data_IF_388684301806
#
_entry.id   IF_388684301806
#
_cell.length_a   1.000
_cell.length_b   1.000
_cell.length_c   1.000
_cell.angle_alpha   90.00
_cell.angle_beta   90.00
_cell.angle_gamma   90.00
#
_symmetry.space_group_name_H-M   'P 1'
#
loop_
_entity.id
_entity.type
_entity.pdbx_description
1 polymer ?
#
# COMPACT_ATOMS: atom_id res chain seq x y z
N UNK A 1 6.21 -25.12 -14.07
CA UNK A 1 4.96 -25.21 -14.92
C UNK A 1 3.63 -24.39 -14.19
N UNK A 2 3.23 -23.80 -15.18
CA UNK A 2 1.81 -23.07 -14.58
C UNK A 2 0.48 -24.17 -14.58
N UNK A 3 0.12 -24.37 -12.94
CA UNK A 3 -0.79 -24.86 -12.33
C UNK A 3 -2.21 -24.59 -13.39
N UNK A 4 -3.05 -25.86 -13.89
CA UNK A 4 -4.07 -25.36 -14.52
C UNK A 4 -5.27 -24.75 -13.11
N UNK A 5 -6.40 -24.15 -13.92
CA UNK A 5 -7.09 -23.69 -13.06
C UNK A 5 -8.17 -24.92 -11.61
N UNK A 6 -8.15 -26.04 -12.30
CA UNK A 6 -8.44 -27.01 -11.25
C UNK A 6 -7.54 -27.32 -9.97
N UNK A 7 -6.39 -27.28 -10.91
CA UNK A 7 -4.71 -27.88 -9.75
C UNK A 7 -4.81 -26.75 -8.60
N UNK A 8 -5.27 -25.30 -9.27
CA UNK A 8 -4.76 -24.07 -8.17
C UNK A 8 -5.84 -24.13 -7.30
N UNK A 9 -7.17 -24.42 -7.59
CA UNK A 9 -8.40 -24.61 -6.88
C UNK A 9 -8.28 -25.15 -5.79
N UNK A 10 -7.81 -26.65 -6.02
CA UNK A 10 -7.30 -27.71 -5.15
C UNK A 10 -6.41 -27.30 -4.00
N UNK A 11 -5.21 -26.40 -4.55
CA UNK A 11 -4.25 -25.99 -3.60
C UNK A 11 -4.83 -25.00 -2.65
N UNK A 12 -5.50 -23.78 -3.19
CA UNK A 12 -6.24 -22.86 -2.48
C UNK A 12 -7.15 -23.78 -1.50
N UNK A 13 -7.94 -24.81 -1.90
CA UNK A 13 -8.86 -25.43 -0.53
C UNK A 13 -7.92 -26.06 0.19
N UNK A 14 -6.98 -26.81 -0.26
CA UNK A 14 -6.31 -27.13 1.25
C UNK A 14 -5.74 -26.40 2.00
N UNK A 15 -5.01 -25.02 1.75
CA UNK A 15 -4.53 -24.11 2.33
C UNK A 15 -5.31 -22.34 3.04
N UNK A 16 -6.68 -22.85 2.89
CA UNK A 16 -7.97 -22.12 2.76
C UNK A 16 -7.31 -20.97 3.57
N UNK A 17 -7.85 -21.25 5.21
CA UNK A 17 -7.35 -20.30 5.91
C UNK A 17 -6.31 -19.11 5.90
N UNK A 18 -5.24 -20.30 5.42
CA UNK A 18 -3.70 -19.03 5.26
C UNK A 18 -4.41 -17.99 4.19
N UNK A 19 -4.52 -18.79 2.86
CA UNK A 19 -4.62 -17.68 1.82
C UNK A 19 -6.03 -16.98 2.03
N UNK A 20 -7.12 -17.23 2.78
CA UNK A 20 -7.73 -16.06 3.06
C UNK A 20 -7.19 -14.73 3.45
N UNK A 21 -6.11 -15.58 4.92
CA UNK A 21 -5.50 -14.27 6.19
C UNK A 21 -4.72 -13.62 5.25
N UNK A 22 -3.31 -14.41 4.34
CA UNK A 22 -3.10 -13.46 3.62
C UNK A 22 -3.40 -12.41 2.30
N UNK A 23 -4.62 -12.87 1.97
CA UNK A 23 -5.19 -12.29 0.77
C UNK A 23 -5.67 -11.21 1.51
N UNK A 24 -6.12 -11.33 2.71
CA UNK A 24 -6.90 -9.99 3.08
C UNK A 24 -6.09 -9.23 3.87
N UNK A 25 -5.01 -9.55 4.45
CA UNK A 25 -3.63 -8.36 4.84
C UNK A 25 -3.22 -7.84 3.43
N UNK A 26 -3.01 -8.41 2.50
CA UNK A 26 -2.41 -7.59 1.68
C UNK A 26 -3.88 -6.83 0.91
N UNK A 27 -5.17 -6.96 0.97
CA UNK A 27 -6.05 -6.30 0.64
C UNK A 27 -5.89 -4.67 1.62
N UNK A 28 -6.10 -5.07 2.52
CA UNK A 28 -5.82 -3.89 3.51
C UNK A 28 -5.26 -2.84 3.57
N UNK A 29 -3.91 -3.50 3.56
CA UNK A 29 -2.96 -2.32 3.00
C UNK A 29 -3.00 -1.53 1.86
N UNK A 30 -3.12 -2.71 0.78
CA UNK A 30 -3.67 -1.81 -0.16
C UNK A 30 -4.77 -0.91 -0.32
N UNK A 31 -5.37 -1.20 0.26
CA UNK A 31 -6.78 -0.22 0.25
C UNK A 31 -6.42 1.00 0.88
N UNK A 32 -5.55 1.25 1.99
CA UNK A 32 -5.03 2.33 2.82
C UNK A 32 -3.76 3.00 1.61
N UNK A 33 -3.15 2.06 0.96
CA UNK A 33 -2.43 2.97 0.16
C UNK A 33 -3.27 3.47 -0.85
N UNK A 34 -4.31 2.86 -1.69
CA UNK A 34 -5.47 3.62 -2.49
C UNK A 34 -5.77 4.44 -1.76
N UNK A 35 -5.91 4.98 -0.74
CA UNK A 35 -6.64 6.11 -0.24
C UNK A 35 -5.69 7.31 -0.04
N UNK A 36 -4.64 7.06 0.48
CA UNK A 36 -3.27 7.68 0.32
C UNK A 36 -2.86 8.39 -1.16
N UNK A 37 -3.23 7.66 -2.17
CA UNK A 37 -2.89 7.85 -3.22
C UNK A 37 -3.83 9.26 -3.71
N UNK A 38 -5.10 8.98 -3.47
CA UNK A 38 -6.10 10.04 -3.39
C UNK A 38 -6.17 11.21 -2.95
N UNK A 39 -5.34 11.07 -1.87
CA UNK A 39 -5.36 12.36 -1.04
C UNK A 39 -3.75 13.03 -1.31
N UNK A 40 -2.92 12.50 -1.51
CA UNK A 40 -1.77 12.73 -2.04
C UNK A 40 -1.78 13.50 -3.65
N UNK A 41 -2.64 12.85 -4.26
CA UNK A 41 -2.99 13.30 -5.72
C UNK A 41 -3.25 14.83 -5.39
N UNK A 42 -4.57 14.54 -4.76
CA UNK A 42 -5.53 16.00 -4.44
C UNK A 42 -4.72 17.11 -3.94
N UNK A 43 -4.08 17.05 -2.87
CA UNK A 43 -2.92 17.75 -2.33
C UNK A 43 -1.94 18.38 -3.91
N UNK A 44 -1.70 17.44 -4.36
CA UNK A 44 -0.50 17.82 -5.12
C UNK A 44 -1.08 18.87 -6.38
N UNK A 45 -2.39 18.25 -6.98
CA UNK A 45 -3.14 19.06 -7.90
C UNK A 45 -3.52 20.51 -7.34
N UNK A 46 -3.42 20.68 -6.34
CA UNK A 46 -3.79 22.59 -5.88
C UNK A 46 -2.41 23.25 -5.42
N UNK A 47 -1.71 22.32 -5.51
CA UNK A 47 0.13 23.09 -4.78
C UNK A 47 0.40 23.61 -6.37
N UNK A 48 1.87 24.86 -6.07
CA UNK A 48 2.60 24.97 -7.53
C UNK A 48 3.63 23.99 -7.91
N UNK A 49 3.67 22.59 -7.09
CA UNK A 49 4.00 21.38 -7.86
C UNK A 49 3.27 20.46 -8.73
N UNK A 50 2.34 21.09 -8.87
CA UNK A 50 1.62 20.37 -10.40
C UNK A 50 1.81 21.11 -11.85
N UNK A 51 2.96 20.91 -11.94
CA UNK A 51 3.93 21.43 -13.14
C UNK A 51 3.77 20.46 -14.52
N UNK A 52 4.03 20.59 -15.53
CA UNK A 52 3.85 19.89 -16.83
C UNK A 52 3.79 17.96 -16.92
N UNK A 53 5.39 18.25 -16.37
CA UNK A 53 6.04 16.38 -15.89
C UNK A 53 4.81 15.71 -14.68
N UNK A 54 5.28 16.25 -13.38
CA UNK A 54 4.13 16.11 -12.57
C UNK A 54 2.74 16.01 -12.93
N UNK A 55 1.82 17.05 -13.79
CA UNK A 55 0.87 16.58 -14.09
C UNK A 55 0.82 15.37 -15.01
N UNK A 56 1.46 14.99 -15.49
CA UNK A 56 1.14 13.76 -16.68
C UNK A 56 1.43 12.40 -15.80
N UNK A 57 2.37 12.18 -14.55
CA UNK A 57 2.90 11.38 -13.87
C UNK A 57 1.26 11.26 -13.61
N UNK A 58 0.97 12.55 -12.57
CA UNK A 58 -0.34 12.11 -12.03
C UNK A 58 -1.25 11.48 -12.52
N UNK A 59 -1.64 12.01 -13.90
CA UNK A 59 -2.91 11.17 -14.26
C UNK A 59 -2.40 10.14 -14.71
N UNK A 60 -1.27 9.71 -15.14
CA UNK A 60 -0.96 8.03 -15.49
C UNK A 60 -1.04 7.54 -13.99
N UNK A 61 -0.63 7.91 -12.69
CA UNK A 61 -1.15 7.13 -11.40
C UNK A 61 -2.33 7.41 -11.07
N UNK A 62 -3.09 8.60 -11.51
CA UNK A 62 -5.00 7.96 -11.05
C UNK A 62 -5.55 6.83 -11.76
N UNK A 63 -4.98 6.81 -13.12
CA UNK A 63 -5.71 6.02 -14.10
C UNK A 63 -5.18 4.53 -13.58
N UNK A 64 -4.05 4.14 -13.09
CA UNK A 64 -3.11 3.36 -13.05
C UNK A 64 -3.88 2.32 -11.69
N UNK A 65 -4.07 3.64 -10.44
CA UNK A 65 -4.97 3.08 -9.38
C UNK A 65 -6.74 2.55 -9.84
N UNK A 66 -7.18 3.73 -10.47
CA UNK A 66 -8.76 3.14 -11.02
C UNK A 66 -8.76 1.77 -11.19
N UNK A 67 -7.83 1.43 -12.35
CA UNK A 67 -7.63 0.20 -12.84
C UNK A 67 -7.32 -1.16 -11.60
N UNK A 68 -6.28 -0.72 -10.92
CA UNK A 68 -6.06 -1.63 -9.51
C UNK A 68 -7.61 -1.55 -8.90
N UNK A 69 -7.72 -0.76 -8.39
CA UNK A 69 -9.74 -0.28 -7.69
C UNK A 69 -10.65 -1.63 -8.88
N UNK A 70 -10.53 -1.28 -9.73
CA UNK A 70 -11.67 -2.22 -10.83
C UNK A 70 -10.92 -3.61 -10.11
N UNK A 71 -10.16 -3.78 -10.30
CA UNK A 71 -10.07 -4.92 -10.21
C UNK A 71 -9.70 -5.85 -8.84
N UNK A 72 -9.72 -5.20 -7.79
CA UNK A 72 -10.20 -5.53 -6.36
C UNK A 72 -11.76 -5.67 -6.23
N UNK A 73 -12.78 -4.97 -6.92
CA UNK A 73 -14.07 -4.40 -6.55
C UNK A 73 -14.35 -6.12 -7.10
N UNK A 74 -13.68 -6.77 -8.25
CA UNK A 74 -13.95 -7.49 -9.04
C UNK A 74 -13.36 -9.21 -8.28
N UNK A 75 -12.35 -9.39 -7.30
CA UNK A 75 -12.03 -10.02 -6.32
C UNK A 75 -13.16 -10.00 -5.06
N UNK A 76 -13.74 -8.66 -4.64
CA UNK A 76 -14.34 -8.69 -3.15
C UNK A 76 -15.61 -9.54 -3.83
N UNK A 77 -16.07 -9.03 -4.75
CA UNK A 77 -17.34 -9.43 -5.18
C UNK A 77 -17.90 -8.83 -4.43
N UNK A 78 -19.52 -10.06 -3.88
CA UNK A 78 -20.40 -10.04 -2.83
C UNK A 78 -19.84 -10.08 -1.31
N UNK A 79 -18.40 -9.81 -1.35
CA UNK A 79 -18.43 -10.01 0.45
C UNK A 79 -17.85 -8.54 0.29
N UNK A 80 -17.86 -7.22 -0.59
CA UNK A 80 -18.31 -6.22 -0.41
C UNK A 80 -18.57 -5.74 1.02
N UNK A 81 -19.15 -5.48 1.70
CA UNK A 81 -19.83 -5.19 2.89
C UNK A 81 -18.86 -5.71 3.95
N UNK A 82 -18.65 -7.38 4.31
CA UNK A 82 -17.43 -7.45 4.82
C UNK A 82 -16.17 -7.09 5.28
N UNK A 83 -15.93 -6.96 3.34
CA UNK A 83 -14.64 -6.09 3.13
C UNK A 83 -14.41 -4.72 3.55
N UNK A 84 -15.67 -3.91 3.72
CA UNK A 84 -15.52 -1.96 3.97
C UNK A 84 -15.52 -2.50 5.70
N UNK A 85 -16.55 -3.23 6.32
CA UNK A 85 -16.52 -3.24 7.62
C UNK A 85 -15.06 -4.11 8.25
N UNK A 86 -14.27 -4.70 7.53
CA UNK A 86 -12.91 -5.14 8.67
C UNK A 86 -12.37 -4.06 8.02
N UNK A 87 -12.40 -3.27 7.10
CA UNK A 87 -11.34 -2.03 6.45
C UNK A 87 -11.77 -0.94 7.80
N UNK A 88 -13.04 -0.58 8.07
CA UNK A 88 -13.30 0.31 8.83
C UNK A 88 -12.43 0.57 10.48
N UNK A 89 -12.55 -0.93 10.92
CA UNK A 89 -11.94 -1.60 12.18
C UNK A 89 -10.45 -1.22 11.72
N UNK A 90 -9.94 -2.16 10.84
CA UNK A 90 -8.67 -1.13 10.63
C UNK A 90 -7.94 0.15 10.41
N UNK A 91 -8.79 1.20 9.95
CA UNK A 91 -8.43 2.46 9.60
C UNK A 91 -8.59 3.25 10.56
N UNK A 92 -9.63 2.58 11.89
CA UNK A 92 -9.71 3.35 13.11
C UNK A 92 -8.47 3.25 14.00
N UNK A 93 -7.79 2.20 13.98
CA UNK A 93 -6.64 1.74 14.72
C UNK A 93 -5.32 2.61 13.95
N UNK A 94 -5.01 2.31 12.77
CA UNK A 94 -4.05 2.67 11.42
C UNK A 94 -3.63 3.97 11.08
N UNK A 95 -4.95 5.22 11.20
CA UNK A 95 -5.05 6.48 10.71
C UNK A 95 -4.30 7.76 11.75
N UNK A 96 -4.23 7.15 12.74
CA UNK A 96 -3.38 7.92 13.77
C UNK A 96 -1.85 7.64 14.09
N UNK A 97 -1.76 6.60 13.39
CA UNK A 97 -0.01 6.44 13.27
C UNK A 97 0.21 6.84 11.58
N UNK A 98 -0.45 6.31 10.64
CA UNK A 98 -0.17 7.22 9.43
C UNK A 98 -0.15 8.56 9.61
N UNK A 99 -1.05 9.49 10.28
CA UNK A 99 -0.66 11.22 10.79
C UNK A 99 0.64 11.18 11.54
N UNK A 100 1.22 10.56 12.44
CA UNK A 100 2.39 10.48 12.85
C UNK A 100 3.61 10.36 12.00
N UNK A 101 3.53 9.14 10.93
CA UNK A 101 4.33 9.20 10.12
C UNK A 101 4.27 10.15 9.40
N UNK A 102 3.36 10.47 8.90
CA UNK A 102 3.36 12.08 7.85
C UNK A 102 4.27 13.03 8.51
N UNK A 103 3.84 13.24 9.70
CA UNK A 103 4.29 14.33 10.68
C UNK A 103 5.79 14.15 10.72
N UNK A 104 6.15 12.66 11.30
CA UNK A 104 7.39 12.70 11.09
C UNK A 104 8.44 13.14 9.85
N UNK A 105 8.54 12.49 8.93
CA UNK A 105 8.45 12.94 7.25
C UNK A 105 8.69 14.19 7.26
N UNK A 106 7.34 14.72 7.65
CA UNK A 106 7.29 16.70 7.09
C UNK A 106 8.09 17.20 8.42
N UNK A 107 8.38 17.07 9.50
CA UNK A 107 9.44 17.71 10.45
C UNK A 107 10.78 17.51 10.04
N UNK A 108 11.65 16.52 9.37
CA UNK A 108 12.56 16.16 8.45
C UNK A 108 12.69 17.13 7.61
N UNK A 109 11.81 17.31 6.45
CA UNK A 109 11.09 18.19 5.03
C UNK A 109 11.59 20.12 5.73
N UNK A 110 10.95 19.92 7.14
CA UNK A 110 11.00 21.70 7.53
C UNK A 110 11.99 22.07 7.65
N UNK A 111 13.15 20.84 8.80
CA UNK A 111 13.83 20.99 9.32
C UNK A 111 15.22 21.45 8.29
N UNK A 112 15.18 21.08 6.61
CA UNK A 112 15.79 20.94 5.69
C UNK A 112 15.04 22.72 4.73
N UNK A 113 13.98 23.08 5.22
CA UNK A 113 13.49 24.38 4.77
C UNK A 113 12.61 23.99 3.12
N UNK A 114 11.96 22.89 3.00
CA UNK A 114 11.74 22.05 1.57
C UNK A 114 10.38 22.49 1.77
N UNK A 115 10.13 24.01 0.37
CA UNK A 115 8.99 24.40 0.10
C UNK A 115 8.24 23.49 -0.08
N UNK A 116 6.74 23.56 0.26
CA UNK A 116 5.52 22.50 0.08
C UNK A 116 6.15 21.07 0.73
N UNK A 117 6.44 21.60 1.93
CA UNK A 117 7.39 20.15 2.39
C UNK A 117 5.73 19.73 3.22
N UNK A 118 4.77 20.24 3.34
CA UNK A 118 3.29 19.31 3.85
C UNK A 118 2.93 18.41 2.08
N UNK A 119 3.19 18.53 0.86
CA UNK A 119 2.75 18.48 -0.55
C UNK A 119 3.47 16.66 -0.81
N UNK A 120 4.59 17.31 0.11
CA UNK A 120 6.02 16.63 -0.43
C UNK A 120 6.16 15.06 0.46
N UNK A 121 5.81 15.77 1.99
CA UNK A 121 5.74 14.93 3.02
C UNK A 121 3.87 13.36 2.96
N UNK A 122 3.20 14.17 2.39
CA UNK A 122 2.02 13.15 1.91
C UNK A 122 2.82 12.54 0.85
N UNK A 123 3.25 12.58 -0.51
CA UNK A 123 3.14 12.00 -1.42
C UNK A 123 4.72 10.96 -0.95
N UNK A 124 5.63 11.31 -0.09
CA UNK A 124 6.67 10.58 0.29
C UNK A 124 6.29 9.64 1.32
N UNK A 125 5.25 9.70 2.24
CA UNK A 125 4.52 8.48 2.60
C UNK A 125 3.54 7.87 1.83
N UNK A 126 2.84 8.43 0.84
CA UNK A 126 2.13 7.58 0.15
C UNK A 126 3.20 6.53 -0.70
N UNK A 127 4.58 7.30 -1.41
CA UNK A 127 4.94 6.44 -1.90
C UNK A 127 5.58 5.13 -0.57
N UNK A 128 6.34 5.33 0.28
CA UNK A 128 6.79 4.66 1.19
C UNK A 128 5.80 2.99 1.68
N UNK A 129 4.48 3.53 1.60
CA UNK A 129 3.18 3.18 2.06
C UNK A 129 3.55 2.17 1.09
N UNK A 130 3.45 2.56 -0.32
CA UNK A 130 2.99 1.67 -1.35
C UNK A 130 4.81 0.58 -1.42
N UNK A 131 5.64 1.25 -0.98
CA UNK A 131 6.63 0.02 -1.51
C UNK A 131 6.81 -0.48 0.02
N UNK A 132 6.41 -0.62 1.10
CA UNK A 132 5.80 -1.36 1.97
C UNK A 132 4.87 -2.76 1.88
N UNK A 133 3.80 -2.11 1.06
CA UNK A 133 2.71 -3.01 0.33
C UNK A 133 2.88 -3.84 -0.46
N UNK A 134 4.19 -3.42 -1.08
CA UNK A 134 4.89 -4.49 -1.97
C UNK A 134 5.96 -5.56 -1.41
N UNK A 135 6.86 -5.12 -0.30
CA UNK A 135 7.21 -5.50 0.37
C UNK A 135 6.30 -6.91 1.46
N UNK A 136 5.45 -6.51 1.89
CA UNK A 136 4.64 -7.32 2.48
C UNK A 136 3.89 -8.41 2.02
N UNK A 137 3.49 -7.99 0.22
CA UNK A 137 3.04 -8.77 -0.74
C UNK A 137 4.38 -9.85 -0.94
N UNK A 138 5.34 -9.45 -0.87
CA UNK A 138 6.88 -10.75 -1.11
C UNK A 138 6.57 -11.58 -0.33
N UNK A 139 6.66 -11.05 1.18
CA UNK A 139 6.73 -11.72 2.17
C UNK A 139 5.59 -12.81 2.56
N UNK A 140 4.33 -12.52 1.92
CA UNK A 140 3.10 -12.89 2.03
C UNK A 140 3.13 -14.42 1.11
N UNK A 141 3.66 -14.07 0.34
CA UNK A 141 3.63 -15.11 -1.11
C UNK A 141 4.94 -15.86 -0.72
N UNK A 142 6.22 -15.52 -0.26
CA UNK A 142 6.87 -16.18 0.66
C UNK A 142 6.76 -17.56 1.08
N UNK A 143 5.66 -16.54 2.70
CA UNK A 143 5.01 -18.04 3.04
C UNK A 143 4.26 -19.11 2.83
N UNK A 144 3.22 -18.70 1.94
CA UNK A 144 2.38 -19.55 1.35
C UNK A 144 3.18 -20.54 0.46
N UNK A 145 4.69 -20.12 -0.43
CA UNK A 145 5.12 -21.11 -0.88
C UNK A 145 6.27 -22.29 -0.21
N UNK A 146 6.29 -21.13 1.40
CA UNK A 146 6.95 -22.49 2.07
C UNK A 146 6.28 -23.73 2.61
N UNK A 147 4.71 -23.23 2.59
CA UNK A 147 3.94 -24.27 2.93
C UNK A 147 3.53 -25.31 1.83
N UNK A 148 3.30 -24.47 0.40
CA UNK A 148 3.46 -25.43 -0.86
C UNK A 148 3.88 -25.04 -1.63
N UNK A 149 4.98 -25.17 -2.73
CA UNK A 149 5.73 -24.80 -3.77
C UNK A 149 5.01 -24.65 -5.06
N UNK A 150 3.60 -25.69 -4.76
CA UNK A 150 2.58 -24.56 -6.08
C UNK A 150 1.88 -23.53 -5.90
N UNK A 151 2.23 -22.95 -4.81
CA UNK A 151 2.26 -21.40 -4.82
C UNK A 151 3.02 -20.53 -5.78
N UNK A 152 4.20 -20.93 -6.96
CA UNK A 152 4.99 -20.17 -7.20
C UNK A 152 4.10 -19.39 -8.68
N UNK A 153 3.85 -18.82 -8.47
CA UNK A 153 3.98 -17.34 -9.64
C UNK A 153 2.39 -17.07 -10.28
N UNK A 154 1.50 -17.60 -9.28
CA UNK A 154 -0.19 -17.10 -9.93
C UNK A 154 -1.13 -17.15 -9.10
N UNK A 155 -1.15 -17.22 -7.65
CA UNK A 155 -2.54 -16.55 -7.03
C UNK A 155 -2.49 -15.48 -6.59
N UNK A 156 -1.94 -14.46 -6.20
CA UNK A 156 -2.16 -12.97 -5.47
C UNK A 156 -0.91 -11.57 -6.36
N UNK A 157 -0.09 -12.41 -7.90
CA UNK A 157 0.51 -11.04 -8.32
C UNK A 157 -0.05 -9.67 -8.48
N UNK A 158 -1.54 -9.95 -8.59
CA UNK A 158 -2.00 -9.32 -9.78
C UNK A 158 -2.42 -8.21 -8.65
N UNK A 159 -2.44 -8.55 -6.88
CA UNK A 159 -2.98 -7.21 -6.19
C UNK A 159 -1.11 -6.91 -5.57
N UNK A 160 0.02 -7.22 -6.28
CA UNK A 160 1.42 -6.56 -5.97
C UNK A 160 1.18 -4.96 -6.52
N UNK A 161 1.58 -3.98 -5.85
CA UNK A 161 1.15 -2.35 -6.17
C UNK A 161 2.62 -1.97 -7.26
N UNK A 162 3.52 -3.06 -7.70
CA UNK A 162 4.55 -2.13 -8.35
C UNK A 162 4.54 -1.24 -9.85
N UNK A 163 3.77 -1.19 -10.68
CA UNK A 163 3.42 -0.63 -11.34
C UNK A 163 2.83 1.68 -10.67
N UNK A 164 2.24 1.19 -9.71
CA UNK A 164 1.95 2.42 -8.85
C UNK A 164 3.22 3.06 -7.93
N UNK A 165 3.68 2.09 -7.30
CA UNK A 165 4.68 1.71 -6.72
C UNK A 165 6.03 2.80 -7.84
N UNK A 166 6.38 2.29 -8.80
CA UNK A 166 7.36 3.05 -10.02
C UNK A 166 6.59 4.44 -10.40
N UNK A 167 5.29 4.81 -10.55
CA UNK A 167 4.94 6.23 -11.06
C UNK A 167 5.04 6.83 -9.80
N UNK A 168 4.56 6.38 -8.81
CA UNK A 168 5.02 7.48 -7.19
C UNK A 168 6.70 7.75 -7.12
N UNK A 169 7.45 7.01 -7.58
CA UNK A 169 8.76 6.63 -7.33
C UNK A 169 9.21 8.27 -8.79
N UNK A 170 8.70 8.12 -9.95
CA UNK A 170 8.82 9.51 -10.80
C UNK A 170 8.33 10.68 -10.35
N UNK A 171 7.14 10.72 -9.85
CA UNK A 171 6.34 11.88 -9.17
C UNK A 171 7.67 12.31 -8.08
N UNK A 172 8.42 11.57 -7.34
CA UNK A 172 9.15 12.17 -6.16
C UNK A 172 10.02 12.60 -7.27
N UNK A 173 10.73 12.27 -7.77
CA UNK A 173 11.75 12.49 -9.17
C UNK A 173 10.95 13.80 -9.90
N UNK A 174 10.60 13.62 -10.39
CA UNK A 174 9.63 15.22 -10.62
C UNK A 174 9.55 16.48 -9.91
N UNK A 175 9.64 16.69 -8.84
CA UNK A 175 9.69 17.37 -8.02
C UNK A 175 10.81 18.05 -7.33
N UNK A 176 11.53 17.92 -8.30
CA UNK A 176 13.22 18.43 -8.18
C UNK A 176 13.73 18.94 -6.76
N UNK A 177 13.26 17.29 -5.54
CA UNK A 177 13.33 18.12 -4.23
C UNK A 177 15.35 17.53 -4.15
N UNK A 178 15.86 18.33 -2.95
CA UNK A 178 17.56 18.67 -2.70
C UNK A 178 17.93 16.42 -2.91
N UNK A 179 18.45 16.70 -3.14
CA UNK A 179 18.79 14.82 -3.47
C UNK A 179 19.52 13.86 -1.89
N UNK A 180 19.66 15.16 -1.03
CA UNK A 180 20.36 14.00 0.13
C UNK A 180 19.49 14.48 1.49
N UNK A 181 18.54 14.26 1.16
CA UNK A 181 17.56 14.41 2.72
C UNK A 181 16.94 13.01 3.54
N UNK A 182 18.14 12.28 4.49
CA UNK A 182 17.98 11.34 4.85
C UNK A 182 16.48 11.35 5.65
N UNK A 183 15.75 10.09 5.18
CA UNK A 183 14.27 9.90 5.79
C UNK A 183 14.73 9.14 7.02
N UNK A 184 15.73 8.21 6.91
CA UNK A 184 16.18 6.98 7.81
C UNK A 184 16.23 7.55 9.26
N UNK A 185 15.41 8.43 10.18
CA UNK A 185 15.47 9.53 11.36
C UNK A 185 14.66 8.05 12.15
N UNK A 186 15.37 8.27 13.38
CA UNK A 186 14.93 7.50 14.33
C UNK A 186 12.83 7.48 14.32
N UNK A 187 12.33 8.53 14.20
CA UNK A 187 11.06 9.12 14.15
C UNK A 187 10.57 8.39 13.43
N UNK A 188 11.01 8.64 11.68
CA UNK A 188 10.28 7.83 10.83
C UNK A 188 10.82 6.03 11.05
N UNK A 189 11.77 5.84 11.32
CA UNK A 189 11.35 4.71 11.52
C UNK A 189 10.64 3.87 12.27
N UNK A 190 10.72 4.48 13.55
CA UNK A 190 9.84 3.97 14.55
C UNK A 190 8.28 4.26 14.11
N UNK A 191 7.75 5.48 13.47
CA UNK A 191 6.30 5.51 12.90
C UNK A 191 6.32 4.05 11.71
N UNK A 192 7.27 3.90 10.43
CA UNK A 192 7.03 3.18 9.68
C UNK A 192 6.65 1.86 10.03
N UNK A 193 7.62 0.95 12.19
CA UNK A 193 7.75 0.24 11.89
C UNK A 193 6.00 -0.45 13.14
N UNK A 194 5.61 0.39 13.86
CA UNK A 194 4.49 1.21 14.70
C UNK A 194 3.38 0.38 13.34
N UNK A 195 3.40 1.55 12.46
CA UNK A 195 2.19 0.71 10.91
C UNK A 195 2.59 -0.56 10.77
N UNK A 196 3.79 -1.21 10.52
CA UNK A 196 4.09 -2.37 9.93
C UNK A 196 3.66 -3.45 10.64
N UNK A 197 3.82 -3.52 12.28
CA UNK A 197 3.57 -4.69 13.11
C UNK A 197 2.12 -4.41 13.13
N UNK A 198 1.39 -3.70 13.41
CA UNK A 198 -0.22 -3.18 13.64
C UNK A 198 -0.66 -4.47 11.70
N UNK A 199 -0.27 -3.73 11.12
CA UNK A 199 -1.02 -3.79 9.86
C UNK A 199 -0.67 -5.73 9.20
N UNK A 200 0.48 -6.22 10.11
CA UNK A 200 1.11 -7.49 9.81
C UNK A 200 0.63 -8.11 11.70
N UNK A 201 -0.03 -7.78 12.35
CA UNK A 201 -0.78 -8.51 13.48
C UNK A 201 -1.96 -9.69 13.44
N UNK A 202 -1.59 -10.96 13.35
CA UNK A 202 -2.40 -12.40 13.19
C UNK A 202 -3.94 -11.45 13.76
N UNK A 203 -3.55 -11.32 15.26
CA UNK A 203 -5.04 -10.82 16.07
C UNK A 203 -5.83 -9.77 15.45
N UNK A 204 -5.33 -8.56 14.99
CA UNK A 204 -6.02 -7.27 14.44
C UNK A 204 -6.39 -7.94 13.03
N UNK A 205 -5.64 -9.11 12.50
CA UNK A 205 -6.14 -9.83 10.76
C UNK A 205 -7.53 -11.00 11.68
N UNK A 206 -7.68 -11.01 12.40
CA UNK A 206 -8.39 -12.06 12.67
C UNK A 206 -9.35 -11.72 13.37
N UNK A 207 -9.16 -10.41 14.52
CA UNK A 207 -10.50 -9.42 14.66
C UNK A 207 -11.17 -8.86 13.92
N UNK A 208 -10.87 -8.39 12.50
CA UNK A 208 -11.45 -8.22 11.50
C UNK A 208 -11.94 -8.84 10.59
N UNK A 209 -11.73 -10.10 10.62
CA UNK A 209 -12.15 -11.14 9.64
C UNK A 209 -13.47 -11.93 10.55
N UNK A 210 -13.36 -12.02 11.69
CA UNK A 210 -14.18 -12.56 12.74
C UNK A 210 -15.66 -12.14 13.09
N UNK A 211 -15.44 -10.85 12.79
CA UNK A 211 -17.14 -10.33 12.80
C UNK A 211 -17.78 -10.50 11.59
#
# INVERSE_FOLDING_TARGET
MKLNKEQANRVITKHESLVIAATYNILFTNDIVCGLIIDSIGKVKKSPLYRQRTKQLINQCSKERAKYEKMLNRIIGDRDEFFANANDIFREDIDKHLNVFYYSIKQVFDKHKIKNSDVISLLEQTRTMCEFSCAQFDKRAAELKSVDNRFNGFALEYMRMTALHRILNEIMRSLDIPVDINLNTDNCINAINIISKRLVDGENIAKAISN
#
